data_IF_734554331278
#
_entry.id   IF_734554331278
#
_cell.length_a   1.000
_cell.length_b   1.000
_cell.length_c   1.000
_cell.angle_alpha   90.00
_cell.angle_beta   90.00
_cell.angle_gamma   90.00
#
_symmetry.space_group_name_H-M   'P 1'
#
loop_
_entity.id
_entity.type
_entity.pdbx_description
1 polymer ?
#
# COMPACT_ATOMS: atom_id res chain seq x y z
N UNK A 1 23.78 -14.28 -18.23
CA UNK A 1 22.76 -15.20 -18.48
C UNK A 1 21.43 -13.90 -18.57
N UNK A 2 21.35 -13.70 -17.10
CA UNK A 2 20.02 -12.38 -17.17
C UNK A 2 20.59 -11.16 -18.39
N UNK A 3 21.81 -10.68 -18.47
CA UNK A 3 21.97 -9.57 -19.39
C UNK A 3 21.52 -9.71 -20.71
N UNK A 4 21.74 -10.89 -21.22
CA UNK A 4 21.53 -11.52 -22.69
C UNK A 4 19.76 -11.84 -22.54
N UNK A 5 19.24 -12.32 -21.44
CA UNK A 5 17.65 -12.18 -21.80
C UNK A 5 17.06 -10.72 -21.74
N UNK A 6 17.87 -10.30 -21.22
CA UNK A 6 17.16 -8.85 -21.10
C UNK A 6 17.34 -8.03 -22.30
N UNK A 7 18.80 -8.23 -22.95
CA UNK A 7 18.75 -7.48 -23.99
C UNK A 7 18.00 -8.28 -25.28
N UNK A 8 17.15 -9.21 -25.02
CA UNK A 8 16.15 -10.13 -25.98
C UNK A 8 15.11 -9.29 -25.46
N UNK A 9 14.48 -8.62 -24.63
CA UNK A 9 13.48 -8.00 -23.69
C UNK A 9 13.27 -6.65 -24.31
N UNK A 10 14.26 -6.12 -24.22
CA UNK A 10 14.64 -4.56 -24.61
C UNK A 10 14.26 -4.66 -26.35
N UNK A 11 13.23 -4.89 -26.55
CA UNK A 11 12.68 -5.03 -28.78
C UNK A 11 12.58 -3.66 -29.17
N UNK A 12 12.80 -2.59 -28.22
CA UNK A 12 12.69 -1.35 -28.91
C UNK A 12 14.14 -0.55 -28.77
N UNK A 13 15.22 -1.10 -27.96
CA UNK A 13 16.29 -0.94 -27.56
C UNK A 13 16.95 -0.01 -26.97
N UNK A 14 15.65 0.97 -26.47
CA UNK A 14 15.78 2.08 -25.57
C UNK A 14 16.41 2.22 -23.84
N UNK A 15 16.43 1.27 -23.91
CA UNK A 15 17.38 0.59 -22.25
C UNK A 15 16.20 1.07 -21.42
N UNK A 16 15.38 0.47 -21.39
CA UNK A 16 13.93 1.32 -20.67
C UNK A 16 13.17 -0.54 -20.73
N UNK A 17 12.00 -0.96 -19.89
CA UNK A 17 11.33 -1.57 -20.18
C UNK A 17 9.81 -1.00 -19.73
N UNK A 18 8.81 -1.13 -20.74
CA UNK A 18 7.71 -0.56 -20.62
C UNK A 18 6.79 -2.04 -19.96
N UNK A 19 5.90 -1.82 -19.56
CA UNK A 19 4.46 -2.34 -19.06
C UNK A 19 4.40 -3.29 -20.21
N UNK A 20 4.35 -3.28 -21.46
CA UNK A 20 4.23 -4.27 -22.24
C UNK A 20 5.11 -5.23 -23.03
N UNK A 21 7.00 -4.68 -22.91
CA UNK A 21 7.99 -5.56 -23.02
C UNK A 21 7.28 -6.31 -21.24
N UNK A 22 6.96 -6.17 -20.58
CA UNK A 22 7.33 -6.69 -19.38
C UNK A 22 6.66 -8.10 -19.07
N UNK A 23 5.19 -7.42 -19.91
CA UNK A 23 4.31 -8.93 -19.89
C UNK A 23 4.41 -9.78 -20.88
N UNK A 24 5.13 -9.08 -22.13
CA UNK A 24 5.81 -10.23 -22.86
C UNK A 24 6.58 -10.87 -22.37
N UNK A 25 7.58 -10.62 -21.22
CA UNK A 25 8.56 -11.38 -20.86
C UNK A 25 7.93 -12.90 -19.59
N UNK A 26 6.86 -12.46 -18.87
CA UNK A 26 5.81 -13.19 -18.38
C UNK A 26 5.39 -14.44 -19.60
N UNK A 27 5.08 -14.16 -20.44
CA UNK A 27 4.60 -14.56 -21.61
C UNK A 27 5.76 -15.68 -22.16
N UNK A 28 6.93 -14.92 -21.82
CA UNK A 28 8.16 -15.78 -22.64
C UNK A 28 8.50 -17.19 -21.54
N UNK A 29 8.06 -18.51 -21.87
CA UNK A 29 8.36 -19.69 -21.07
C UNK A 29 10.09 -19.87 -20.99
N UNK A 30 10.97 -18.93 -21.58
CA UNK A 30 12.57 -19.08 -21.24
C UNK A 30 13.15 -17.79 -20.40
N UNK A 31 12.08 -16.67 -20.62
CA UNK A 31 12.39 -15.49 -19.77
C UNK A 31 12.31 -15.80 -18.38
N UNK A 32 10.47 -16.47 -18.11
CA UNK A 32 10.17 -17.02 -16.70
C UNK A 32 11.24 -18.15 -16.18
N UNK A 33 11.55 -19.14 -17.29
CA UNK A 33 12.45 -19.90 -16.66
C UNK A 33 14.16 -19.55 -15.67
N UNK A 34 14.44 -18.51 -16.70
CA UNK A 34 15.34 -17.96 -16.48
C UNK A 34 15.35 -16.78 -15.10
N UNK A 35 14.32 -16.59 -14.61
CA UNK A 35 13.87 -15.44 -13.57
C UNK A 35 13.50 -16.34 -12.20
N UNK A 36 13.35 -17.69 -12.80
CA UNK A 36 13.10 -18.54 -11.86
C UNK A 36 14.40 -19.51 -11.37
N UNK A 37 15.14 -19.91 -12.41
CA UNK A 37 16.53 -20.18 -12.14
C UNK A 37 17.64 -19.16 -10.97
N UNK A 38 17.12 -17.90 -10.99
CA UNK A 38 17.82 -16.95 -10.38
C UNK A 38 17.16 -16.85 -8.93
N UNK A 39 16.25 -17.38 -8.40
CA UNK A 39 14.91 -17.56 -7.44
C UNK A 39 14.31 -16.27 -7.11
N UNK A 40 13.82 -15.80 -9.17
CA UNK A 40 12.84 -15.07 -8.45
C UNK A 40 11.39 -15.67 -8.61
N UNK A 41 10.09 -15.66 -7.74
CA UNK A 41 8.94 -15.47 -7.97
C UNK A 41 8.07 -14.95 -8.76
N UNK A 42 7.99 -15.82 -9.97
CA UNK A 42 7.47 -15.54 -11.22
C UNK A 42 5.86 -14.87 -10.89
N UNK A 43 5.31 -15.83 -10.13
CA UNK A 43 3.96 -15.20 -10.08
C UNK A 43 3.81 -14.27 -8.88
N UNK A 44 4.42 -13.85 -8.02
CA UNK A 44 4.35 -12.63 -7.03
C UNK A 44 4.93 -11.31 -8.10
N UNK A 45 5.65 -12.10 -9.28
CA UNK A 45 6.26 -10.90 -10.40
C UNK A 45 4.43 -10.29 -11.21
N UNK A 46 4.17 -10.86 -11.54
CA UNK A 46 2.82 -10.90 -12.22
C UNK A 46 1.66 -10.21 -11.22
N UNK A 47 1.51 -10.31 -9.43
CA UNK A 47 0.56 -9.62 -8.90
C UNK A 47 1.07 -8.36 -8.49
N UNK A 48 2.34 -7.87 -8.66
CA UNK A 48 3.10 -7.13 -7.98
C UNK A 48 3.12 -5.79 -9.71
N UNK A 49 3.17 -6.48 -11.06
CA UNK A 49 3.66 -5.53 -12.37
C UNK A 49 2.61 -4.47 -11.89
N UNK A 50 1.37 -4.54 -11.31
CA UNK A 50 0.21 -3.18 -11.78
C UNK A 50 1.32 -1.99 -10.75
N UNK A 51 1.64 -2.56 -9.52
CA UNK A 51 2.20 -1.45 -8.62
C UNK A 51 3.72 -0.84 -8.93
N UNK A 52 4.53 -1.76 -10.41
CA UNK A 52 6.12 -1.19 -10.43
C UNK A 52 5.67 -0.46 -11.41
N UNK A 53 4.72 -0.66 -12.39
CA UNK A 53 4.83 0.14 -13.04
C UNK A 53 3.79 1.47 -12.69
N UNK A 54 2.92 1.62 -11.54
CA UNK A 54 2.74 2.91 -11.18
C UNK A 54 3.44 4.18 -11.22
N UNK A 55 2.89 4.97 -11.69
CA UNK A 55 3.76 6.07 -11.83
C UNK A 55 2.62 7.43 -10.51
N UNK A 56 3.06 7.09 -9.20
CA UNK A 56 2.26 8.38 -8.27
C UNK A 56 2.47 9.56 -8.27
N UNK A 57 3.69 10.06 -9.45
CA UNK A 57 3.91 11.07 -9.32
C UNK A 57 3.89 11.79 -10.69
N UNK A 58 2.90 11.39 -11.51
CA UNK A 58 2.61 11.60 -12.84
C UNK A 58 0.61 11.24 -12.79
N UNK A 59 -0.04 11.84 -13.18
CA UNK A 59 -1.16 11.76 -13.34
C UNK A 59 -1.63 12.22 -14.83
N UNK A 60 -2.30 11.51 -15.18
CA UNK A 60 -2.89 12.07 -16.68
C UNK A 60 -4.36 13.17 -16.49
N UNK A 61 -4.15 13.41 -17.75
CA UNK A 61 -5.64 14.90 -17.93
C UNK A 61 -6.86 14.42 -16.89
N UNK A 62 -7.15 13.20 -16.70
CA UNK A 62 -8.33 12.01 -15.58
C UNK A 62 -7.94 11.99 -14.30
N UNK A 63 -6.70 12.24 -13.72
CA UNK A 63 -6.36 12.80 -12.55
C UNK A 63 -5.96 10.36 -12.23
N UNK A 64 -5.95 9.89 -13.52
CA UNK A 64 -5.30 8.45 -12.81
C UNK A 64 -3.77 8.22 -13.35
N UNK A 65 -3.18 7.79 -11.81
CA UNK A 65 -1.92 7.32 -12.25
C UNK A 65 -1.34 6.60 -13.67
N UNK A 66 -0.18 7.77 -14.39
CA UNK A 66 0.27 7.13 -15.79
C UNK A 66 0.95 5.80 -15.54
N UNK A 67 1.69 4.58 -16.20
CA UNK A 67 2.40 4.20 -16.50
C UNK A 67 4.02 4.23 -16.32
N UNK A 68 5.15 4.09 -15.59
CA UNK A 68 6.09 4.70 -16.13
C UNK A 68 6.97 3.48 -16.36
N UNK A 69 7.58 3.62 -17.41
CA UNK A 69 8.70 2.66 -18.20
C UNK A 69 9.90 2.96 -16.99
N UNK A 70 10.45 1.77 -17.22
CA UNK A 70 11.27 1.49 -15.86
C UNK A 70 12.74 1.32 -16.70
N UNK A 71 14.18 1.93 -15.94
CA UNK A 71 15.33 1.50 -16.60
C UNK A 71 15.53 0.38 -16.51
N UNK A 72 16.77 -0.60 -17.28
CA UNK A 72 17.00 -2.05 -16.79
C UNK A 72 17.50 -2.15 -15.08
N UNK A 73 18.25 -1.06 -14.46
CA UNK A 73 18.77 -0.74 -13.44
C UNK A 73 17.44 -0.95 -12.20
N UNK A 74 16.71 0.01 -12.84
CA UNK A 74 15.69 -0.23 -11.91
C UNK A 74 14.83 -1.39 -11.41
N UNK A 75 14.57 -1.89 -13.00
CA UNK A 75 14.06 -3.26 -13.27
C UNK A 75 14.36 -4.20 -12.33
N UNK A 76 15.89 -4.53 -12.66
CA UNK A 76 16.57 -5.27 -11.89
C UNK A 76 16.76 -5.28 -10.42
N UNK A 77 16.53 -4.16 -9.79
CA UNK A 77 16.46 -3.81 -8.21
C UNK A 77 14.74 -4.63 -7.90
N UNK A 78 13.60 -3.91 -8.62
CA UNK A 78 12.84 -4.64 -7.87
C UNK A 78 12.35 -6.20 -7.91
N UNK A 79 13.18 -7.28 -9.12
CA UNK A 79 13.19 -8.14 -9.33
C UNK A 79 14.21 -8.81 -8.59
N UNK A 80 15.25 -8.11 -8.25
CA UNK A 80 16.06 -8.87 -6.74
C UNK A 80 14.68 -8.50 -5.44
N UNK A 81 13.94 -7.33 -5.49
CA UNK A 81 13.42 -7.55 -4.46
C UNK A 81 12.89 -8.84 -3.82
N UNK A 82 11.99 -9.17 -5.16
CA UNK A 82 11.16 -10.34 -5.21
C UNK A 82 11.61 -11.52 -5.52
N UNK A 83 12.88 -11.56 -5.34
CA UNK A 83 13.75 -12.54 -5.20
C UNK A 83 13.15 -13.78 -4.12
N UNK A 84 12.53 -14.88 -4.10
CA UNK A 84 12.08 -15.51 -2.79
C UNK A 84 13.17 -16.10 -1.87
N UNK A 85 14.60 -15.68 -2.73
CA UNK A 85 15.94 -15.63 -1.01
C UNK A 85 15.78 -14.93 -0.68
N UNK A 86 15.05 -13.44 -0.78
CA UNK A 86 15.20 -12.10 0.35
C UNK A 86 14.00 -12.69 1.88
N UNK A 87 14.50 -13.69 2.47
CA UNK A 87 13.95 -14.68 3.47
C UNK A 87 13.74 -13.43 4.36
N UNK A 88 12.36 -13.73 4.32
CA UNK A 88 11.84 -13.04 5.52
C UNK A 88 12.22 -13.54 6.59
N UNK A 89 13.28 -12.35 7.71
CA UNK A 89 13.43 -13.39 9.28
C UNK A 89 12.80 -13.31 9.81
N UNK A 90 13.06 -14.42 11.22
CA UNK A 90 11.92 -14.58 12.36
C UNK A 90 12.25 -12.86 12.84
N UNK A 91 13.14 -11.88 12.54
CA UNK A 91 13.27 -10.42 13.25
C UNK A 91 11.98 -10.14 12.31
N UNK A 92 12.21 -9.88 10.82
CA UNK A 92 10.66 -8.82 10.10
C UNK A 92 9.71 -9.62 10.79
N UNK A 93 9.18 -10.91 10.64
CA UNK A 93 8.18 -11.48 11.32
C UNK A 93 7.56 -10.76 12.49
N UNK A 94 9.13 -10.69 13.73
CA UNK A 94 8.79 -10.20 14.90
C UNK A 94 8.54 -8.61 14.87
N UNK A 95 9.19 -7.74 14.23
CA UNK A 95 9.48 -6.80 14.03
C UNK A 95 7.92 -6.02 13.35
N UNK A 96 7.05 -7.21 12.50
CA UNK A 96 6.02 -6.40 11.76
C UNK A 96 4.85 -6.77 12.79
N UNK A 97 4.77 -7.79 13.23
CA UNK A 97 4.34 -8.42 14.54
C UNK A 97 3.89 -7.03 15.65
N UNK A 98 5.10 -6.63 16.17
CA UNK A 98 5.30 -5.67 16.83
C UNK A 98 4.75 -4.05 16.69
N UNK A 99 4.89 -3.82 15.59
CA UNK A 99 4.42 -2.64 14.33
C UNK A 99 2.81 -3.04 14.58
N UNK A 100 1.74 -4.02 14.18
CA UNK A 100 0.99 -4.12 14.27
C UNK A 100 0.19 -3.97 15.00
N UNK A 101 0.79 -4.40 16.67
CA UNK A 101 0.40 -4.30 17.58
C UNK A 101 0.26 -3.23 17.97
N UNK A 102 1.49 -2.49 17.77
CA UNK A 102 1.46 -1.06 18.50
C UNK A 102 0.63 0.31 17.51
N UNK A 103 0.51 -0.49 16.59
CA UNK A 103 -0.59 0.49 15.73
C UNK A 103 -2.06 0.10 15.91
N UNK A 104 -2.45 -0.60 16.24
CA UNK A 104 -4.02 -1.13 16.97
C UNK A 104 -4.21 -0.67 18.68
N UNK A 105 -2.93 -1.15 19.30
CA UNK A 105 -3.00 -0.26 20.32
C UNK A 105 -3.37 1.15 20.73
N UNK A 106 -2.93 1.63 20.04
CA UNK A 106 -2.62 3.58 19.66
C UNK A 106 -4.09 4.07 19.27
N UNK A 107 -4.32 3.10 18.06
CA UNK A 107 -5.75 3.42 17.48
C UNK A 107 -7.03 3.09 18.51
N UNK A 108 -6.75 2.25 19.43
CA UNK A 108 -7.82 1.89 20.36
C UNK A 108 -8.11 2.84 21.13
N UNK A 109 -6.51 3.53 21.71
CA UNK A 109 -6.77 4.75 22.63
C UNK A 109 -7.31 5.91 21.82
N UNK A 110 -6.88 5.92 20.79
CA UNK A 110 -8.00 7.36 19.83
C UNK A 110 -9.39 7.18 19.96
N UNK A 111 -9.73 5.98 20.25
CA UNK A 111 -11.52 5.70 19.78
C UNK A 111 -11.92 5.71 20.96
N UNK A 112 -11.24 5.22 22.04
CA UNK A 112 -11.95 5.37 23.60
C UNK A 112 -11.44 7.05 23.95
N UNK A 113 -10.76 7.69 23.82
CA UNK A 113 -10.73 8.94 24.03
C UNK A 113 -11.93 9.82 23.24
N UNK A 114 -12.13 9.19 21.82
CA UNK A 114 -12.91 9.85 21.14
C UNK A 114 -14.44 9.78 21.60
N UNK A 115 -14.73 8.59 22.04
CA UNK A 115 -16.03 7.71 22.95
C UNK A 115 -16.25 8.72 24.16
N UNK A 116 -15.20 8.66 25.13
CA UNK A 116 -14.97 9.68 26.08
C UNK A 116 -15.75 11.17 26.00
N UNK A 117 -15.01 11.82 24.77
CA UNK A 117 -15.66 13.09 24.29
C UNK A 117 -16.67 13.01 23.90
N UNK A 118 -17.27 12.19 22.95
CA UNK A 118 -18.32 12.36 22.50
C UNK A 118 -19.85 11.70 24.01
N UNK A 119 -19.04 11.22 24.96
CA UNK A 119 -19.95 10.97 26.31
C UNK A 119 -20.14 12.04 27.02
N UNK A 120 -19.17 13.01 26.99
CA UNK A 120 -19.39 14.22 28.08
C UNK A 120 -19.97 15.01 27.04
N UNK A 121 -20.32 15.46 25.80
CA UNK A 121 -20.84 16.30 25.05
C UNK A 121 -22.03 16.15 25.64
N UNK A 122 -22.33 14.80 25.42
CA UNK A 122 -24.03 14.49 25.18
C UNK A 122 -24.32 14.19 26.82
N UNK A 123 -23.76 14.01 27.82
CA UNK A 123 -23.89 14.82 29.20
C UNK A 123 -24.43 15.87 29.08
N UNK A 124 -23.04 16.70 28.88
CA UNK A 124 -23.58 18.24 28.58
C UNK A 124 -24.53 18.68 28.32
N UNK A 125 -25.21 18.24 27.15
CA UNK A 125 -26.22 19.30 26.27
C UNK A 125 -27.58 18.36 27.35
N UNK A 126 -27.40 17.06 27.81
CA UNK A 126 -28.97 16.69 28.62
C UNK A 126 -28.75 17.58 30.03
N UNK A 127 -28.24 17.83 30.55
CA UNK A 127 -27.99 18.73 31.99
C UNK A 127 -28.34 19.81 31.39
N UNK A 128 -27.86 20.68 30.03
CA UNK A 128 -28.74 22.39 29.75
C UNK A 128 -29.84 22.49 29.17
N UNK A 129 -30.42 21.27 28.82
CA UNK A 129 -32.24 20.71 28.37
C UNK A 129 -33.15 20.86 29.94
N UNK A 130 -32.77 19.95 30.68
CA UNK A 130 -33.04 20.10 32.00
C UNK A 130 -33.42 21.34 32.62
N UNK A 131 -31.92 21.56 33.01
CA UNK A 131 -32.22 23.56 33.61
C UNK A 131 -32.66 24.50 32.84
N UNK A 132 -32.80 24.05 31.40
CA UNK A 132 -34.20 25.27 30.91
C UNK A 132 -35.68 25.01 31.09
N UNK A 133 -36.21 23.39 30.95
CA UNK A 133 -37.34 23.38 31.27
C UNK A 133 -37.65 23.24 32.71
N UNK A 134 -36.98 23.37 33.84
CA UNK A 134 -37.44 23.82 35.07
C UNK A 134 -37.24 25.28 35.43
N UNK A 135 -36.41 26.02 35.16
CA UNK A 135 -36.28 27.63 35.17
C UNK A 135 -37.62 27.87 34.48
N UNK A 136 -38.26 27.28 33.45
CA UNK A 136 -39.54 27.78 32.92
C UNK A 136 -40.89 27.24 33.23
N UNK A 137 -40.66 26.19 34.01
CA UNK A 137 -42.31 26.06 35.20
C UNK A 137 -42.25 26.69 36.18
N UNK A 138 -41.21 27.30 36.87
CA UNK A 138 -41.19 28.20 38.07
C UNK A 138 -42.16 30.00 37.75
N UNK A 139 -42.01 30.33 36.16
CA UNK A 139 -42.72 31.31 36.22
C UNK A 139 -44.29 31.69 35.60
N UNK A 140 -44.59 30.38 35.36
CA UNK A 140 -46.17 30.50 35.18
C UNK A 140 -47.10 29.94 36.93
N UNK A 141 -46.40 30.30 37.75
CA UNK A 141 -47.14 29.84 39.16
C UNK A 141 -47.22 30.95 40.05
N UNK A 142 -46.62 32.02 39.65
CA UNK A 142 -46.91 33.57 40.38
C UNK A 142 -47.82 34.39 39.77
#
# INVERSE_FOLDING_TARGET
>A
RLQAVLNQIDQNGDGMISNEEFERILESPEATAALNEVGVDVVGLVDFADHIFEDHSNLDENGIPTKKDLTLQEFMSVVLQLRGSNHATVKDIVDLRKFVRNSLKTQGMQLDEIKEGLMRDRMRRRQSVTSHSMSGLNSSRS
#
